data_IF_555518067278
#
_entry.id   IF_555518067278
#
_cell.length_a   1.000
_cell.length_b   1.000
_cell.length_c   1.000
_cell.angle_alpha   90.00
_cell.angle_beta   90.00
_cell.angle_gamma   90.00
#
_symmetry.space_group_name_H-M   'P 1'
#
loop_
_entity.id
_entity.type
_entity.pdbx_description
1 polymer ?
#
# COMPACT_ATOMS: atom_id res chain seq x y z
N UNK A 1 10.66 -20.20 -48.81
CA UNK A 1 11.84 -20.25 -48.05
C UNK A 1 12.00 -19.14 -47.22
N UNK A 2 12.51 -18.66 -45.95
CA UNK A 2 12.56 -18.22 -45.06
C UNK A 2 11.38 -16.89 -45.22
N UNK A 3 11.28 -16.47 -43.55
CA UNK A 3 11.88 -16.68 -42.00
C UNK A 3 11.19 -15.66 -41.04
N UNK A 4 10.48 -16.81 -40.47
CA UNK A 4 11.18 -16.26 -38.78
C UNK A 4 10.65 -15.19 -37.93
N UNK A 5 9.95 -15.43 -36.43
CA UNK A 5 9.85 -14.62 -35.87
C UNK A 5 10.18 -13.07 -35.71
N UNK A 6 9.45 -12.25 -34.68
CA UNK A 6 8.96 -12.69 -33.69
C UNK A 6 7.93 -11.77 -32.56
N UNK A 7 7.84 -12.23 -31.56
CA UNK A 7 6.76 -12.08 -31.14
C UNK A 7 7.07 -10.36 -30.05
N UNK A 8 6.16 -9.59 -30.06
CA UNK A 8 6.16 -7.93 -29.25
C UNK A 8 4.65 -8.48 -28.45
N UNK A 9 4.67 -9.12 -27.37
CA UNK A 9 3.64 -8.71 -26.42
C UNK A 9 4.72 -7.04 -26.02
N UNK A 10 3.81 -6.31 -26.21
CA UNK A 10 3.71 -4.83 -25.65
C UNK A 10 3.18 -4.76 -24.32
N UNK A 11 3.82 -5.80 -23.51
CA UNK A 11 3.77 -5.40 -22.07
C UNK A 11 3.36 -3.88 -22.09
N UNK A 12 2.17 -2.93 -21.77
CA UNK A 12 1.98 -2.01 -21.55
C UNK A 12 2.12 -1.52 -20.33
N UNK A 13 2.84 -1.25 -19.75
CA UNK A 13 3.23 -0.94 -18.24
C UNK A 13 1.74 -0.32 -17.87
N UNK A 14 1.39 -1.31 -16.48
CA UNK A 14 -0.24 -1.17 -15.90
C UNK A 14 0.28 0.51 -15.80
N UNK A 15 -0.27 1.19 -16.13
CA UNK A 15 -0.68 2.95 -15.32
C UNK A 15 -1.23 2.35 -14.17
N UNK A 16 -0.54 1.70 -12.94
CA UNK A 16 -0.85 2.00 -12.31
C UNK A 16 -1.87 3.75 -11.55
N UNK A 17 -3.08 3.08 -11.54
CA UNK A 17 -4.08 4.20 -11.05
C UNK A 17 -3.38 5.17 -9.91
N UNK A 18 -2.81 5.69 -10.44
CA UNK A 18 -2.01 6.49 -9.06
C UNK A 18 -3.27 7.51 -8.64
N UNK A 19 -4.43 7.18 -8.28
CA UNK A 19 -5.47 8.53 -8.13
C UNK A 19 -6.76 7.52 -7.18
N UNK A 20 -6.67 6.30 -7.26
CA UNK A 20 -7.78 5.49 -6.32
C UNK A 20 -6.82 5.53 -5.22
N UNK A 21 -7.27 6.28 -4.20
CA UNK A 21 -7.01 6.14 -2.73
C UNK A 21 -7.57 4.47 -2.29
N UNK A 22 -6.41 3.78 -1.86
CA UNK A 22 -7.03 2.17 -1.77
C UNK A 22 -7.78 2.52 -0.37
N UNK A 23 -8.63 3.12 -0.24
CA UNK A 23 -9.98 3.36 0.82
C UNK A 23 -10.81 1.77 0.44
N UNK A 24 -9.90 0.81 1.47
CA UNK A 24 -10.64 -0.47 1.44
C UNK A 24 -11.51 -0.28 3.09
N UNK A 25 -12.54 -0.19 2.81
CA UNK A 25 -13.66 -0.35 4.11
C UNK A 25 -13.71 -2.25 4.64
N UNK A 26 -13.17 -3.26 3.70
CA UNK A 26 -13.15 -4.62 3.91
C UNK A 26 -11.43 -4.62 3.99
N UNK A 27 -11.18 -6.07 4.63
CA UNK A 27 -10.04 -6.44 4.83
C UNK A 27 -9.12 -7.20 3.68
N UNK A 28 -7.87 -6.58 2.90
CA UNK A 28 -7.62 -6.98 2.02
C UNK A 28 -6.65 -7.18 2.33
N UNK A 29 -5.19 -8.61 1.42
CA UNK A 29 -4.10 -8.98 1.31
C UNK A 29 -3.64 -7.56 0.54
N UNK A 30 -2.65 -7.29 1.22
CA UNK A 30 -1.56 -5.81 0.87
C UNK A 30 -0.58 -5.60 0.64
N UNK A 31 0.64 -5.26 -0.39
CA UNK A 31 1.81 -5.28 0.15
C UNK A 31 2.38 -3.74 -1.06
N UNK A 32 3.38 -3.14 -0.33
CA UNK A 32 3.99 -1.99 -1.17
C UNK A 32 3.72 -0.56 -0.53
N UNK A 33 3.44 0.31 -0.81
CA UNK A 33 3.93 1.66 -0.91
C UNK A 33 2.04 1.87 -1.26
N UNK A 34 1.52 2.94 -0.20
CA UNK A 34 0.26 3.93 -0.08
C UNK A 34 0.90 5.12 -0.39
N UNK A 35 0.50 6.12 -1.30
CA UNK A 35 0.67 7.22 -1.06
C UNK A 35 -0.23 8.06 -0.44
N UNK A 36 0.49 9.27 0.17
CA UNK A 36 -0.35 10.33 1.40
C UNK A 36 -1.70 10.90 0.56
N UNK A 37 -2.73 10.89 1.80
CA UNK A 37 -3.83 11.63 1.28
C UNK A 37 -3.47 13.22 2.41
N UNK A 38 -4.56 14.21 2.21
CA UNK A 38 -4.68 15.11 2.60
C UNK A 38 -5.98 14.87 4.43
N UNK A 39 -6.40 13.87 3.99
CA UNK A 39 -7.18 13.21 5.06
C UNK A 39 -6.29 12.89 5.73
N UNK A 40 -6.67 12.32 7.13
CA UNK A 40 -5.91 11.56 8.26
C UNK A 40 -6.98 10.53 7.92
N UNK A 41 -6.47 9.06 8.24
CA UNK A 41 -7.48 7.91 7.67
C UNK A 41 -6.96 6.74 9.22
N UNK A 42 -7.16 6.20 9.26
CA UNK A 42 -7.00 4.99 10.23
C UNK A 42 -6.79 3.83 9.07
N UNK A 43 -5.31 3.09 9.41
CA UNK A 43 -5.10 2.15 9.13
C UNK A 43 -5.04 0.62 10.31
N UNK A 44 -5.83 -0.51 9.94
CA UNK A 44 -5.89 -1.53 10.73
C UNK A 44 -5.09 -2.98 10.00
N UNK A 45 -4.47 -3.68 10.08
CA UNK A 45 -3.68 -4.89 9.63
C UNK A 45 -3.36 -5.66 10.59
N UNK A 46 -3.04 -6.88 9.81
CA UNK A 46 -3.40 -8.48 10.73
C UNK A 46 -2.18 -9.00 9.79
N UNK A 47 -1.07 -10.27 9.99
CA UNK A 47 -0.47 -11.10 9.28
C UNK A 47 0.54 -10.60 8.81
N UNK A 48 1.14 -9.26 9.01
CA UNK A 48 2.53 -8.58 7.96
C UNK A 48 2.87 -7.37 9.67
N UNK A 49 3.82 -6.69 8.21
CA UNK A 49 4.40 -5.09 8.67
C UNK A 49 3.25 -4.38 8.45
N UNK A 50 3.57 -3.10 9.20
CA UNK A 50 3.02 -2.25 8.55
C UNK A 50 3.94 -0.50 9.40
N UNK A 51 4.42 0.47 8.48
CA UNK A 51 4.84 1.03 8.88
C UNK A 51 4.19 2.58 8.19
N UNK A 52 4.16 3.81 9.09
CA UNK A 52 3.78 5.24 8.48
C UNK A 52 4.82 6.25 8.31
N UNK A 53 5.33 6.84 7.34
CA UNK A 53 6.02 7.55 7.08
C UNK A 53 5.75 8.37 6.74
N UNK A 54 6.89 9.67 7.26
CA UNK A 54 6.29 11.62 6.81
C UNK A 54 6.83 11.95 5.50
N UNK A 55 6.58 12.99 5.17
CA UNK A 55 6.64 13.44 3.98
C UNK A 55 7.89 13.58 3.78
N UNK A 56 8.95 13.53 4.65
CA UNK A 56 10.35 13.45 3.89
C UNK A 56 10.53 12.01 3.79
N UNK A 57 9.61 11.11 3.24
CA UNK A 57 10.78 9.87 3.06
C UNK A 57 11.19 8.97 3.85
N UNK A 58 11.91 9.59 5.06
CA UNK A 58 13.02 9.20 5.88
C UNK A 58 12.55 8.82 6.76
N UNK A 59 11.99 9.39 7.45
CA UNK A 59 11.65 9.92 9.00
C UNK A 59 10.36 8.27 9.16
N UNK A 60 10.20 8.18 9.85
CA UNK A 60 9.56 6.72 10.41
C UNK A 60 8.49 7.40 11.49
N UNK A 61 6.92 7.71 11.17
CA UNK A 61 6.29 8.08 12.58
C UNK A 61 5.54 6.56 13.31
N UNK A 62 5.69 6.03 12.87
CA UNK A 62 4.73 4.61 13.93
C UNK A 62 5.24 3.05 12.79
N UNK A 63 5.40 2.57 13.32
CA UNK A 63 5.61 1.06 12.99
C UNK A 63 5.82 -0.17 13.83
N UNK A 64 4.97 -1.21 12.97
CA UNK A 64 5.09 -2.67 13.55
C UNK A 64 4.76 -3.47 13.07
N UNK A 65 5.09 -4.79 13.41
CA UNK A 65 4.01 -5.99 12.68
C UNK A 65 3.04 -6.67 13.77
N UNK A 66 2.00 -7.08 12.90
CA UNK A 66 0.75 -7.70 13.78
C UNK A 66 0.88 -9.77 13.44
N UNK A 67 0.75 -10.24 14.02
CA UNK A 67 0.42 -11.54 13.64
C UNK A 67 -1.26 -11.68 13.28
N UNK A 68 -2.05 -12.21 14.12
CA UNK A 68 -3.31 -12.59 13.82
C UNK A 68 -3.91 -11.31 14.53
N UNK A 69 -3.17 -11.24 15.90
CA UNK A 69 -4.11 -9.75 16.20
C UNK A 69 -3.93 -8.74 15.58
N UNK A 70 -5.52 -7.77 15.26
CA UNK A 70 -4.76 -6.50 14.52
C UNK A 70 -4.37 -5.70 15.38
N UNK A 71 -3.66 -5.01 14.80
CA UNK A 71 -3.39 -3.77 14.98
C UNK A 71 -3.59 -2.19 14.50
N UNK A 72 -3.38 -1.53 14.94
CA UNK A 72 -4.33 -0.50 14.02
C UNK A 72 -3.10 1.11 14.19
N UNK A 73 -2.92 1.55 13.35
CA UNK A 73 -2.37 3.32 13.57
C UNK A 73 -3.07 4.04 12.83
N UNK A 74 -2.71 5.32 13.29
CA UNK A 74 -3.40 6.49 12.63
C UNK A 74 -2.11 6.77 12.05
N UNK A 75 -2.84 7.28 10.23
CA UNK A 75 -1.69 8.10 9.14
C UNK A 75 -2.81 9.17 8.75
N UNK A 76 -1.85 10.03 9.53
CA UNK A 76 -2.15 11.72 9.23
C UNK A 76 -1.94 12.38 7.86
N UNK A 77 -2.00 13.20 7.88
CA UNK A 77 -2.36 13.62 6.44
C UNK A 77 -1.31 13.75 6.35
N UNK A 78 -0.97 13.58 4.63
CA UNK A 78 0.39 13.85 4.00
C UNK A 78 1.46 12.74 4.27
N UNK A 79 1.12 11.63 4.95
CA UNK A 79 1.63 10.85 5.53
C UNK A 79 1.95 9.54 4.32
N UNK A 80 3.22 8.35 4.18
CA UNK A 80 2.78 7.67 3.50
C UNK A 80 2.59 6.21 4.51
N UNK A 81 1.98 5.04 3.75
CA UNK A 81 2.03 4.04 4.38
C UNK A 81 2.38 2.83 3.80
N UNK A 82 3.34 1.92 4.07
CA UNK A 82 4.34 0.98 3.25
C UNK A 82 3.90 -0.17 4.66
N UNK A 83 3.32 -1.32 3.43
CA UNK A 83 3.00 -2.26 4.26
C UNK A 83 3.80 -3.51 3.45
N UNK A 84 4.78 -4.62 4.17
CA UNK A 84 5.29 -5.36 3.71
C UNK A 84 4.60 -6.84 4.22
N UNK A 85 5.24 -7.86 3.82
CA UNK A 85 4.64 -9.25 4.37
C UNK A 85 3.63 -9.63 3.43
N UNK A 86 2.87 -9.13 2.90
CA UNK A 86 1.46 -9.81 2.26
C UNK A 86 0.50 -9.43 3.46
N UNK A 87 0.29 -8.19 4.71
CA UNK A 87 -0.45 -8.01 5.41
C UNK A 87 -1.59 -8.15 4.97
N UNK A 88 -2.86 -8.27 5.37
CA UNK A 88 -3.86 -8.24 5.57
C UNK A 88 -4.60 -7.05 5.91
N UNK A 89 -4.77 -5.62 5.13
CA UNK A 89 -5.29 -4.32 5.77
C UNK A 89 -6.08 -3.48 5.43
N UNK A 90 -7.16 -3.01 6.17
CA UNK A 90 -8.17 -2.44 6.24
C UNK A 90 -8.15 -0.80 6.28
N UNK A 91 -8.32 0.43 5.26
CA UNK A 91 -8.42 2.00 5.70
C UNK A 91 -9.45 2.23 5.92
N UNK A 92 -9.94 2.72 6.88
CA UNK A 92 -11.47 3.27 7.15
C UNK A 92 -10.42 5.16 7.36
N UNK A 93 -11.42 5.43 6.49
CA UNK A 93 -12.20 6.96 6.63
C UNK A 93 -12.23 7.99 7.96
N UNK A 94 -11.83 8.73 8.31
CA UNK A 94 -12.06 9.05 9.78
C UNK A 94 -12.96 10.44 9.34
#
# INVERSE_FOLDING_TARGET
MAQQVEEQASEQPEKMDTTAATVYDEWKAADGLFAPEASAKTISFRDGFVRVRKQDWVSISEEGWAGHTEKSFQVPPWHYCEVLGSAQIKFTRA
#
